data_IF_438746486759
#
_entry.id   IF_438746486759
#
_cell.length_a   1.000
_cell.length_b   1.000
_cell.length_c   1.000
_cell.angle_alpha   90.00
_cell.angle_beta   90.00
_cell.angle_gamma   90.00
#
_symmetry.space_group_name_H-M   'P 1'
#
loop_
_entity.id
_entity.type
_entity.pdbx_description
1 polymer ?
#
# COMPACT_ATOMS: atom_id res chain seq x y z
N UNK A 1 -30.22 -35.61 24.30
CA UNK A 1 -30.57 -35.04 23.07
C UNK A 1 -29.61 -33.54 22.90
N UNK A 2 -28.11 -33.85 22.31
CA UNK A 2 -27.00 -32.65 22.31
C UNK A 2 -27.74 -31.41 21.64
N UNK A 3 -27.53 -30.43 22.34
CA UNK A 3 -28.03 -29.16 21.46
C UNK A 3 -26.44 -28.89 21.12
N UNK A 4 -27.53 -28.19 19.36
CA UNK A 4 -25.60 -28.01 18.27
C UNK A 4 -25.86 -26.80 19.12
N UNK A 5 -24.69 -26.24 19.26
CA UNK A 5 -24.05 -24.69 19.50
C UNK A 5 -24.41 -24.13 18.08
N UNK A 6 -24.38 -22.44 18.42
CA UNK A 6 -24.94 -22.12 16.91
C UNK A 6 -23.68 -21.85 16.21
N UNK A 7 -23.63 -22.26 15.53
CA UNK A 7 -22.48 -21.78 14.22
C UNK A 7 -22.81 -20.03 14.52
N UNK A 8 -21.90 -19.52 14.96
CA UNK A 8 -22.19 -17.95 14.77
C UNK A 8 -21.93 -17.83 13.16
N UNK A 9 -23.02 -17.30 12.70
CA UNK A 9 -23.52 -16.92 10.74
C UNK A 9 -22.27 -15.61 11.37
N UNK A 10 -21.47 -15.96 10.18
CA UNK A 10 -20.51 -14.94 9.50
C UNK A 10 -21.20 -13.74 9.10
N UNK A 11 -21.29 -12.83 9.64
CA UNK A 11 -21.97 -11.47 9.20
C UNK A 11 -21.20 -10.71 7.78
N UNK A 12 -22.26 -11.14 7.44
CA UNK A 12 -21.38 -10.35 5.73
C UNK A 12 -20.20 -9.48 5.64
N UNK A 13 -19.41 -9.75 5.52
CA UNK A 13 -18.11 -8.87 6.01
C UNK A 13 -18.11 -7.49 5.49
N UNK A 14 -18.03 -6.26 5.61
CA UNK A 14 -17.94 -5.22 5.20
C UNK A 14 -16.30 -5.32 4.47
N UNK A 15 -16.39 -4.44 3.53
CA UNK A 15 -15.10 -4.08 2.57
C UNK A 15 -14.15 -3.83 3.73
N UNK A 16 -12.80 -5.15 3.51
CA UNK A 16 -11.55 -4.33 4.03
C UNK A 16 -10.94 -3.27 3.36
N UNK A 17 -10.47 -1.88 4.29
CA UNK A 17 -9.47 -0.65 3.81
C UNK A 17 -8.45 -1.43 2.98
N UNK A 18 -7.74 -0.01 2.27
CA UNK A 18 -6.43 -0.83 1.23
C UNK A 18 -5.03 0.11 2.17
N UNK A 19 -4.33 -0.31 2.68
CA UNK A 19 -3.36 0.47 2.26
C UNK A 19 -2.33 0.14 1.85
N UNK A 20 -2.04 1.34 0.95
CA UNK A 20 -1.02 1.44 -0.01
C UNK A 20 0.60 1.41 0.61
N UNK A 21 1.36 0.75 0.40
CA UNK A 21 2.85 1.22 0.37
C UNK A 21 3.88 1.48 -0.47
N UNK A 22 3.97 2.85 -0.58
CA UNK A 22 5.05 3.22 -1.92
C UNK A 22 6.45 2.68 -1.52
N UNK A 23 7.22 3.24 -2.49
CA UNK A 23 8.79 2.72 -1.92
C UNK A 23 9.90 2.68 -3.60
N UNK A 24 11.46 2.46 -3.19
CA UNK A 24 12.03 1.99 -4.03
C UNK A 24 12.14 0.63 -5.09
N UNK A 25 11.87 0.81 -6.22
CA UNK A 25 11.94 -0.59 -6.97
C UNK A 25 13.58 -0.67 -7.38
N UNK A 26 14.39 -0.29 -6.41
CA UNK A 26 15.58 -1.24 -6.76
C UNK A 26 15.87 -1.66 -5.25
N UNK A 27 15.73 -0.97 -4.44
CA UNK A 27 16.12 -1.19 -3.09
C UNK A 27 15.12 -2.04 -1.72
N UNK A 28 15.36 -2.49 -1.27
CA UNK A 28 14.37 -3.68 -0.36
C UNK A 28 13.70 -2.68 0.86
N UNK A 29 15.07 -2.15 1.45
CA UNK A 29 14.48 -1.69 2.54
C UNK A 29 13.92 -2.62 3.63
N UNK A 30 14.82 -3.65 3.83
CA UNK A 30 14.09 -4.95 4.46
C UNK A 30 13.51 -4.49 5.62
N UNK A 31 14.60 -3.93 6.69
CA UNK A 31 14.61 -3.58 7.84
C UNK A 31 13.24 -2.40 8.38
N UNK A 32 13.03 -2.01 6.73
CA UNK A 32 11.57 -1.59 7.04
C UNK A 32 10.38 -2.03 6.53
N UNK A 33 10.43 -2.68 5.64
CA UNK A 33 9.28 -3.17 4.60
C UNK A 33 9.18 -4.58 5.21
N UNK A 34 9.96 -5.33 6.04
CA UNK A 34 9.25 -6.43 6.25
C UNK A 34 8.44 -6.27 7.57
N UNK A 35 9.09 -5.29 8.79
CA UNK A 35 8.35 -5.36 9.92
C UNK A 35 6.84 -4.10 9.93
N UNK A 36 7.11 -3.35 8.78
CA UNK A 36 5.34 -3.00 8.08
C UNK A 36 5.00 -4.13 7.82
N UNK A 37 5.29 -5.23 6.39
CA UNK A 37 4.29 -6.07 5.87
C UNK A 37 3.58 -6.67 6.86
N UNK A 38 4.46 -7.47 7.80
CA UNK A 38 3.74 -8.54 8.62
C UNK A 38 2.75 -7.87 10.09
N UNK A 39 3.41 -6.73 10.71
CA UNK A 39 2.49 -5.83 11.06
C UNK A 39 0.97 -5.56 10.25
N UNK A 40 1.14 -4.97 9.01
CA UNK A 40 -0.37 -4.82 8.46
C UNK A 40 -1.21 -5.67 8.22
N UNK A 41 -0.39 -7.46 7.93
CA UNK A 41 -1.18 -8.62 7.97
C UNK A 41 -2.21 -8.79 8.53
N UNK A 42 -1.98 -8.57 9.91
CA UNK A 42 -2.68 -8.46 11.25
C UNK A 42 -3.68 -7.37 11.46
N UNK A 43 -3.94 -6.61 10.47
CA UNK A 43 -4.79 -5.47 11.05
C UNK A 43 -5.92 -5.05 9.95
N UNK A 44 -6.19 -6.53 9.51
CA UNK A 44 -7.74 -6.73 8.65
C UNK A 44 -7.46 -5.83 7.31
N UNK A 45 -6.48 -5.31 7.26
CA UNK A 45 -6.64 -4.70 5.57
C UNK A 45 -5.97 -5.48 4.35
N UNK A 46 -6.09 -5.36 2.77
CA UNK A 46 -5.61 -5.16 1.56
C UNK A 46 -4.09 -4.49 2.12
N UNK A 47 -3.45 -5.43 1.17
CA UNK A 47 -2.25 -4.17 0.99
C UNK A 47 -1.96 -4.07 -0.64
N UNK A 48 -1.80 -2.98 -0.95
CA UNK A 48 -1.47 -2.41 -2.50
C UNK A 48 -0.11 -1.62 -2.60
N UNK A 49 0.79 -2.67 -3.53
CA UNK A 49 1.75 -1.69 -4.01
C UNK A 49 1.88 -1.65 -5.70
N UNK A 50 2.61 -1.22 -6.17
CA UNK A 50 2.92 -0.36 -7.31
C UNK A 50 3.83 -1.93 -8.32
N UNK A 51 3.32 -3.36 -7.59
CA UNK A 51 4.19 -4.95 -8.27
C UNK A 51 5.35 -4.88 -8.82
N UNK A 52 6.50 -3.78 -8.42
CA UNK A 52 7.71 -3.44 -8.70
C UNK A 52 8.86 -4.82 -7.44
N UNK A 53 10.25 -4.33 -7.90
CA UNK A 53 11.15 -4.92 -6.55
C UNK A 53 11.13 -3.92 -5.59
N UNK A 54 12.02 -4.32 -5.21
CA UNK A 54 12.90 -3.60 -3.99
C UNK A 54 11.78 -3.40 -2.81
N UNK A 55 11.48 -2.26 -1.87
CA UNK A 55 10.69 -2.22 -0.97
C UNK A 55 9.05 -2.52 -1.36
N UNK A 56 8.57 -2.83 -2.59
CA UNK A 56 7.68 -2.86 -2.97
C UNK A 56 7.80 -4.84 -2.72
N UNK A 57 8.33 -5.33 -3.09
CA UNK A 57 8.44 -6.82 -3.17
C UNK A 57 8.44 -7.33 -1.87
N UNK A 58 9.58 -6.48 -1.26
CA UNK A 58 10.09 -7.07 0.32
C UNK A 58 8.97 -6.67 1.07
N UNK A 59 8.14 -5.52 0.91
CA UNK A 59 6.38 -5.75 1.74
C UNK A 59 6.00 -6.56 1.49
N UNK A 60 5.66 -6.89 -0.12
CA UNK A 60 4.48 -8.24 -0.49
C UNK A 60 5.08 -9.28 0.42
N UNK A 61 5.87 -9.55 0.08
CA UNK A 61 6.84 -11.18 0.98
C UNK A 61 6.42 -11.32 2.28
N UNK A 62 6.88 -10.45 3.03
CA UNK A 62 6.45 -10.31 4.52
C UNK A 62 4.97 -10.32 4.75
N UNK A 63 4.15 -9.38 3.81
CA UNK A 63 2.38 -9.37 4.59
C UNK A 63 1.94 -11.15 3.73
N UNK A 64 2.36 -11.07 2.58
CA UNK A 64 1.90 -12.52 2.12
C UNK A 64 2.69 -13.98 3.20
N UNK A 65 3.40 -13.90 3.63
CA UNK A 65 3.76 -14.74 4.84
C UNK A 65 3.01 -14.65 5.94
N UNK A 66 2.39 -14.52 6.23
CA UNK A 66 1.63 -14.43 7.58
C UNK A 66 0.20 -14.87 7.26
N UNK A 67 0.33 -15.79 8.19
CA UNK A 67 -1.35 -16.86 7.97
C UNK A 67 -1.89 -17.25 9.37
N UNK A 68 -3.09 -17.33 9.49
CA UNK A 68 -4.10 -16.57 8.77
C UNK A 68 -4.18 -15.19 8.87
N UNK A 69 -4.72 -14.38 7.76
CA UNK A 69 -5.08 -13.68 7.15
C UNK A 69 -5.93 -12.99 6.85
N UNK A 70 -7.05 -11.99 6.81
CA UNK A 70 -8.15 -11.83 5.99
C UNK A 70 -7.60 -10.89 4.78
N UNK A 71 -7.07 -9.71 4.83
CA UNK A 71 -6.35 -9.05 3.23
C UNK A 71 -5.16 -9.82 1.86
N UNK A 72 -5.50 -9.61 1.21
CA UNK A 72 -4.96 -10.17 -0.01
C UNK A 72 -3.96 -8.71 -0.10
N UNK A 73 -2.98 -9.33 -1.11
CA UNK A 73 -1.60 -8.64 -1.70
C UNK A 73 -2.68 -8.19 -3.29
N UNK A 74 -2.57 -6.80 -3.43
CA UNK A 74 -3.00 -6.60 -4.62
C UNK A 74 -1.84 -5.46 -5.36
N UNK A 75 -1.92 -5.84 -6.39
CA UNK A 75 -0.61 -5.57 -7.04
C UNK A 75 -1.51 -4.13 -8.33
N UNK A 76 -1.30 -3.29 -8.53
CA UNK A 76 -1.32 -2.42 -9.69
C UNK A 76 -0.45 -2.31 -10.96
N UNK A 77 -0.33 -3.00 -12.21
CA UNK A 77 0.93 -3.06 -12.71
C UNK A 77 1.39 -2.12 -13.91
N UNK A 78 2.21 -1.81 -14.12
CA UNK A 78 2.64 -0.81 -15.18
C UNK A 78 2.47 -1.83 -16.87
N UNK A 79 1.80 -0.69 -17.92
CA UNK A 79 2.22 -1.13 -19.09
C UNK A 79 3.44 -0.98 -19.37
N UNK A 80 4.06 -1.47 -20.48
CA UNK A 80 5.20 -1.25 -21.38
C UNK A 80 4.37 0.12 -22.86
N UNK A 81 5.96 0.63 -23.03
CA UNK A 81 5.49 1.61 -24.02
C UNK A 81 5.01 0.78 -25.42
N UNK A 82 5.31 -0.29 -25.72
CA UNK A 82 5.81 -0.91 -26.97
C UNK A 82 4.37 -1.96 -27.69
N UNK A 83 4.31 -2.88 -26.14
CA UNK A 83 3.39 -3.97 -26.48
C UNK A 83 2.37 -4.38 -24.89
N UNK A 84 1.90 -3.40 -24.73
CA UNK A 84 1.52 -3.68 -23.40
C UNK A 84 2.12 -4.71 -22.27
N UNK A 85 3.02 -5.08 -22.71
CA UNK A 85 3.68 -6.71 -21.87
C UNK A 85 4.13 -5.94 -20.21
N UNK A 86 4.14 -6.03 -19.37
CA UNK A 86 4.93 -5.91 -17.85
C UNK A 86 6.27 -5.13 -18.69
N UNK A 87 6.88 -4.29 -17.96
CA UNK A 87 8.20 -4.04 -17.99
C UNK A 87 9.22 -4.90 -16.94
N UNK A 88 10.68 -5.18 -17.52
CA UNK A 88 11.47 -6.11 -17.13
C UNK A 88 11.30 -5.85 -15.09
N UNK A 89 11.57 -6.97 -14.22
CA UNK A 89 11.42 -6.64 -13.10
C UNK A 89 9.57 -6.85 -12.18
N UNK A 90 8.96 -7.02 -13.59
CA UNK A 90 6.76 -6.99 -12.86
C UNK A 90 7.15 -9.06 -13.50
N UNK A 91 6.03 -9.31 -13.41
CA UNK A 91 5.27 -8.57 -11.65
C UNK A 91 6.18 -9.16 -10.23
N UNK A 92 5.85 -8.66 -9.50
CA UNK A 92 6.37 -9.18 -7.98
C UNK A 92 5.31 -10.58 -7.66
N UNK A 93 6.16 -11.37 -7.38
CA UNK A 93 5.47 -13.29 -7.26
C UNK A 93 4.65 -12.83 -6.06
N UNK A 94 4.92 -11.95 -5.29
CA UNK A 94 3.93 -12.20 -4.46
C UNK A 94 2.65 -11.58 -4.33
N UNK A 95 2.48 -10.96 -5.09
CA UNK A 95 1.09 -10.19 -5.78
C UNK A 95 -0.19 -11.71 -5.50
N UNK A 96 -0.85 -11.60 -5.14
CA UNK A 96 -2.33 -12.31 -5.33
C UNK A 96 -3.52 -11.89 -6.15
N UNK A 97 -3.50 -10.53 -5.97
CA UNK A 97 -4.07 -10.12 -7.32
C UNK A 97 -3.50 -9.27 -8.32
N UNK A 98 -3.09 -9.50 -9.29
CA UNK A 98 -2.88 -8.36 -10.46
C UNK A 98 -3.48 -7.58 -11.23
N UNK A 99 -3.55 -6.10 -11.11
CA UNK A 99 -4.47 -5.50 -11.96
C UNK A 99 -3.30 -4.62 -13.10
N UNK A 100 -3.98 -5.60 -14.39
CA UNK A 100 -3.02 -4.66 -15.43
C UNK A 100 -3.86 -3.53 -16.00
N UNK A 101 -2.70 -2.63 -16.15
CA UNK A 101 -3.34 -1.20 -17.11
C UNK A 101 -2.25 -1.36 -18.28
N UNK A 102 -3.03 -0.20 -19.32
CA UNK A 102 -2.58 0.20 -20.40
C UNK A 102 -1.60 1.69 -20.46
N UNK A 103 -1.00 1.80 -18.74
CA UNK A 103 -0.22 3.15 -18.35
C UNK A 103 0.51 3.45 -18.08
N UNK A 104 2.00 3.78 -19.01
CA UNK A 104 3.25 3.25 -19.18
C UNK A 104 3.88 4.22 -18.72
N UNK A 105 3.27 5.76 -17.94
CA UNK A 105 4.47 6.53 -17.20
C UNK A 105 4.96 6.18 -16.05
N UNK A 106 6.08 6.45 -15.30
CA UNK A 106 7.10 5.75 -14.42
C UNK A 106 8.16 6.77 -14.01
N UNK A 107 8.48 6.58 -12.68
CA UNK A 107 9.72 7.15 -12.26
C UNK A 107 9.13 8.70 -12.20
N UNK A 108 9.84 9.47 -12.44
CA UNK A 108 10.26 10.99 -12.91
C UNK A 108 8.68 11.24 -13.75
N UNK A 109 7.71 10.63 -14.41
CA UNK A 109 6.63 10.77 -14.91
C UNK A 109 5.26 10.25 -14.21
N UNK A 110 6.18 10.25 -13.08
CA UNK A 110 4.75 9.19 -11.93
C UNK A 110 3.39 9.95 -11.61
N UNK A 111 4.04 11.63 -12.23
CA UNK A 111 2.16 12.26 -11.70
C UNK A 111 1.56 12.61 -13.05
N UNK A 112 1.90 12.23 -14.16
CA UNK A 112 1.65 12.41 -15.67
C UNK A 112 0.02 11.38 -15.49
N UNK A 113 -0.54 12.07 -16.53
CA UNK A 113 -1.95 11.35 -16.23
C UNK A 113 -1.85 10.30 -17.20
N UNK A 114 -1.31 9.54 -17.75
CA UNK A 114 -0.70 8.20 -18.23
C UNK A 114 -0.03 7.67 -17.20
N UNK A 115 0.49 7.45 -15.84
CA UNK A 115 0.87 6.67 -14.55
C UNK A 115 -0.03 6.18 -14.05
N UNK A 116 -0.03 4.70 -13.72
CA UNK A 116 -0.64 3.92 -12.40
C UNK A 116 -0.81 4.22 -11.23
N UNK A 117 0.12 5.27 -10.89
CA UNK A 117 0.78 6.01 -9.56
C UNK A 117 -0.85 6.40 -8.70
N UNK A 118 -1.80 7.16 -10.08
CA UNK A 118 -2.92 7.72 -9.66
C UNK A 118 -3.54 6.57 -9.19
N UNK A 119 -3.49 5.41 -9.77
CA UNK A 119 -4.61 4.20 -9.35
C UNK A 119 -4.06 3.83 -7.86
N UNK A 120 -3.20 3.60 -7.81
CA UNK A 120 -2.28 3.34 -6.09
C UNK A 120 -2.82 4.46 -5.58
N UNK A 121 -2.86 5.50 -5.82
CA UNK A 121 -3.10 6.09 -4.64
C UNK A 121 -4.37 6.71 -4.30
N UNK A 122 -5.21 6.46 -5.41
CA UNK A 122 -6.56 6.62 -5.15
C UNK A 122 -7.21 5.40 -4.38
N UNK A 123 -6.65 4.26 -4.83
CA UNK A 123 -7.65 2.66 -4.46
C UNK A 123 -6.95 2.76 -2.82
N UNK A 124 -6.25 3.52 -2.76
CA UNK A 124 -5.61 3.17 -1.45
C UNK A 124 -6.41 4.53 -0.25
N UNK A 125 -6.79 3.54 0.69
CA UNK A 125 -7.82 4.33 1.85
C UNK A 125 -6.94 5.27 3.21
N UNK A 126 -5.29 4.25 3.26
CA UNK A 126 -4.26 5.09 3.87
C UNK A 126 -3.14 4.79 2.85
N UNK A 127 -2.07 5.79 2.72
CA UNK A 127 -0.81 5.50 2.13
C UNK A 127 0.66 5.41 2.55
N UNK A 128 1.40 4.80 2.85
CA UNK A 128 2.63 4.55 3.25
C UNK A 128 3.64 4.50 2.35
N UNK A 129 4.77 5.90 3.01
CA UNK A 129 5.86 5.99 1.64
C UNK A 129 7.53 5.62 2.50
N UNK A 130 7.87 4.74 2.19
CA UNK A 130 9.02 3.84 2.66
C UNK A 130 10.03 4.65 1.65
N UNK A 131 11.46 4.72 2.17
CA UNK A 131 12.39 5.44 1.54
C UNK A 131 12.78 5.04 -0.26
N UNK A 132 12.70 5.57 -1.21
CA UNK A 132 12.08 5.67 -2.66
C UNK A 132 12.67 7.25 -3.58
N UNK A 133 12.93 6.76 -4.75
CA UNK A 133 13.67 7.74 -5.53
C UNK A 133 12.06 8.45 -6.04
N UNK A 134 12.15 8.93 -7.45
CA UNK A 134 10.98 9.98 -8.08
C UNK A 134 9.77 9.36 -8.26
N UNK A 135 9.30 8.35 -8.50
CA UNK A 135 7.96 7.69 -8.59
C UNK A 135 7.20 7.93 -7.01
N UNK A 136 7.78 7.17 -5.94
CA UNK A 136 7.71 7.25 -4.57
C UNK A 136 7.07 8.69 -3.89
N UNK A 137 8.39 9.62 -4.37
CA UNK A 137 7.84 11.04 -4.26
C UNK A 137 7.12 11.78 -5.16
N UNK A 138 5.92 10.93 -6.52
CA UNK A 138 5.47 11.52 -7.11
C UNK A 138 4.07 10.78 -6.31
N UNK A 139 3.72 9.81 -6.25
CA UNK A 139 2.87 9.50 -5.19
C UNK A 139 2.21 9.74 -3.79
N UNK A 140 3.63 10.10 -3.18
CA UNK A 140 3.00 11.08 -1.81
C UNK A 140 2.87 12.39 -2.52
N UNK A 141 3.50 13.38 -3.53
CA UNK A 141 2.34 14.41 -3.75
C UNK A 141 0.82 13.79 -4.68
N UNK A 142 0.95 13.24 -5.25
CA UNK A 142 -0.58 12.39 -5.68
C UNK A 142 -1.65 12.46 -4.35
N UNK A 143 -0.73 11.74 -2.97
CA UNK A 143 -1.68 11.46 -2.06
C UNK A 143 -2.02 12.98 -1.29
N UNK A 144 -1.33 13.83 -1.11
CA UNK A 144 -1.56 14.93 -0.66
C UNK A 144 -2.38 15.92 -1.95
N UNK A 145 -2.58 16.10 -2.94
CA UNK A 145 -2.97 16.30 -4.28
C UNK A 145 -4.71 16.07 -3.73
N UNK A 146 -5.25 14.92 -3.92
CA UNK A 146 -6.11 14.23 -3.51
C UNK A 146 -6.55 13.96 -2.17
N UNK A 147 -6.01 14.65 -1.15
CA UNK A 147 -6.47 14.55 0.11
C UNK A 147 -6.71 13.18 0.86
N UNK A 148 -5.39 12.22 -0.05
CA UNK A 148 -5.78 10.77 0.68
C UNK A 148 -4.24 11.18 1.89
N UNK A 149 -5.02 10.20 3.45
CA UNK A 149 -4.03 9.97 4.43
C UNK A 149 -2.59 9.52 4.05
N UNK A 150 -1.13 10.03 3.63
CA UNK A 150 -0.30 9.85 3.86
C UNK A 150 0.55 10.08 4.92
N UNK A 151 1.88 9.48 4.89
CA UNK A 151 2.89 9.31 5.79
C UNK A 151 4.22 8.83 5.41
N UNK A 152 5.27 9.44 5.65
CA UNK A 152 6.72 8.76 4.91
C UNK A 152 7.27 8.10 6.26
N UNK A 153 7.56 6.81 6.40
CA UNK A 153 8.22 6.43 7.31
C UNK A 153 9.81 6.74 7.20
N UNK A 154 10.81 7.60 7.84
CA UNK A 154 11.92 7.59 7.42
C UNK A 154 13.13 7.79 9.16
N UNK A 155 13.46 6.96 9.42
CA UNK A 155 14.32 6.42 10.51
C UNK A 155 15.51 7.44 10.48
N UNK A 156 16.00 7.92 9.56
CA UNK A 156 17.00 8.65 9.02
C UNK A 156 17.42 9.88 9.23
N UNK A 157 15.99 10.83 9.63
CA UNK A 157 16.09 11.76 9.31
C UNK A 157 14.81 12.42 7.86
N UNK A 158 14.83 13.88 8.01
CA UNK A 158 13.69 14.02 7.33
C UNK A 158 14.29 13.84 5.09
N UNK A 159 13.49 13.74 4.45
CA UNK A 159 14.07 13.18 2.95
C UNK A 159 13.21 14.42 2.52
N UNK A 160 14.13 15.31 1.70
CA UNK A 160 13.89 16.61 1.32
C UNK A 160 13.14 16.52 -0.13
N UNK A 161 13.16 15.37 -0.44
CA UNK A 161 13.24 14.94 -2.10
C UNK A 161 11.23 14.79 -1.84
N UNK A 162 10.69 14.61 -0.84
CA UNK A 162 9.70 14.29 -0.80
C UNK A 162 8.83 16.00 -0.89
N UNK A 163 7.53 15.58 -1.03
CA UNK A 163 6.65 17.15 -1.03
C UNK A 163 6.88 18.09 0.39
N UNK A 164 7.22 19.56 0.85
CA UNK A 164 7.35 19.78 2.19
C UNK A 164 6.11 19.55 2.91
N UNK A 165 5.23 19.26 2.68
CA UNK A 165 3.75 18.86 3.72
C UNK A 165 3.57 17.33 3.45
N UNK A 166 4.43 16.81 3.28
CA UNK A 166 4.55 14.99 3.91
C UNK A 166 5.02 15.25 5.35
N UNK A 167 3.99 14.53 5.94
CA UNK A 167 4.36 13.83 7.30
C UNK A 167 5.34 13.10 7.30
N UNK A 168 6.72 13.14 7.79
CA UNK A 168 7.95 12.00 7.59
C UNK A 168 7.74 11.42 9.81
N UNK A 169 7.67 10.37 9.75
CA UNK A 169 8.24 10.54 11.16
C UNK A 169 9.39 9.42 11.29
N UNK A 170 10.10 9.08 12.62
CA UNK A 170 11.15 8.19 12.41
C UNK A 170 10.87 6.64 12.90
N UNK A 171 9.85 6.90 13.57
CA UNK A 171 9.12 5.15 14.66
C UNK A 171 8.60 4.58 13.87
N UNK A 172 8.76 3.45 13.78
CA UNK A 172 7.53 2.52 13.33
C UNK A 172 6.13 2.68 13.87
N UNK A 173 6.39 3.07 15.44
CA UNK A 173 5.03 3.42 16.32
C UNK A 173 4.71 4.36 15.80
N UNK A 174 4.57 5.12 15.20
CA UNK A 174 4.05 6.80 15.16
C UNK A 174 3.32 6.06 13.31
N UNK A 175 4.01 5.23 12.58
CA UNK A 175 3.90 5.26 11.22
C UNK A 175 2.46 3.62 11.77
N UNK A 176 2.39 3.16 12.86
CA UNK A 176 1.54 2.30 13.26
C UNK A 176 -0.03 3.41 13.83
N UNK A 177 0.67 4.35 14.39
CA UNK A 177 -0.39 5.05 15.18
C UNK A 177 -1.10 6.06 14.04
N UNK A 178 -0.69 6.58 13.07
CA UNK A 178 -1.57 6.98 12.21
C UNK A 178 -2.00 6.43 10.94
N UNK A 179 -1.51 5.05 10.73
CA UNK A 179 -2.45 4.08 10.34
C UNK A 179 -3.85 3.71 10.75
N UNK A 180 -3.44 3.12 12.08
CA UNK A 180 -5.15 2.56 13.06
C UNK A 180 -5.78 3.87 13.30
N UNK A 181 -5.35 5.11 13.49
CA UNK A 181 -5.96 6.61 13.80
C UNK A 181 -6.91 6.47 12.80
N UNK A 182 -6.57 6.17 11.25
CA UNK A 182 -7.49 6.19 10.21
C UNK A 182 -8.47 5.44 9.75
N UNK A 183 -7.86 3.95 10.13
CA UNK A 183 -8.33 2.74 9.70
C UNK A 183 -9.67 3.27 11.00
N UNK A 184 -9.37 3.43 11.71
CA UNK A 184 -10.82 3.63 12.97
C UNK A 184 -11.87 4.74 12.55
N UNK A 185 -10.97 5.73 11.86
CA UNK A 185 -12.35 6.63 11.22
C UNK A 185 -13.29 6.02 10.45
N UNK A 186 -12.14 5.42 9.20
CA UNK A 186 -13.28 4.68 8.19
C UNK A 186 -14.19 3.68 8.92
N UNK A 187 -13.94 2.80 9.80
CA UNK A 187 -14.66 1.98 10.14
C UNK A 187 -15.77 2.92 10.89
N UNK A 188 -15.64 3.98 11.73
CA UNK A 188 -16.99 4.96 12.34
C UNK A 188 -17.54 5.38 11.51
N UNK A 189 -16.97 5.78 9.77
CA UNK A 189 -18.12 6.78 8.81
C UNK A 189 -19.02 5.53 8.22
N UNK A 190 -18.29 4.10 8.57
CA UNK A 190 -19.58 3.13 7.96
C UNK A 190 -19.78 2.51 8.77
N UNK A 191 -19.83 2.64 10.16
CA UNK A 191 -20.70 2.38 10.90
C UNK A 191 -21.87 3.09 10.85
N UNK A 192 -22.16 4.62 10.55
CA UNK A 192 -22.95 5.83 11.10
C UNK A 192 -23.62 5.84 9.47
N UNK A 193 -23.35 5.26 8.38
CA UNK A 193 -23.91 5.21 7.35
C UNK A 193 -25.21 3.50 7.09
N UNK A 194 -24.77 3.14 8.12
CA UNK A 194 -25.56 1.73 8.11
C UNK A 194 -26.92 1.81 9.42
#
# INVERSE_FOLDING_TARGET
MSAATPTSEAQPGGRLPIVGVMGSGGDAHDELARPLGRWLAYQEVHLLTGEGRGAMEAVSRAFHGVSPRRGLVIGILPSSDVDGAPPRGYPNPWIEVSIRTHLPARGQRGSDPDSRNHVNVLSSDVVIALPGGPGTASETALALDYGRPVVAWRPAGTDPTLPADTRQVPTFVEVQAFVRSHLNRLAAQTRGLA
#
